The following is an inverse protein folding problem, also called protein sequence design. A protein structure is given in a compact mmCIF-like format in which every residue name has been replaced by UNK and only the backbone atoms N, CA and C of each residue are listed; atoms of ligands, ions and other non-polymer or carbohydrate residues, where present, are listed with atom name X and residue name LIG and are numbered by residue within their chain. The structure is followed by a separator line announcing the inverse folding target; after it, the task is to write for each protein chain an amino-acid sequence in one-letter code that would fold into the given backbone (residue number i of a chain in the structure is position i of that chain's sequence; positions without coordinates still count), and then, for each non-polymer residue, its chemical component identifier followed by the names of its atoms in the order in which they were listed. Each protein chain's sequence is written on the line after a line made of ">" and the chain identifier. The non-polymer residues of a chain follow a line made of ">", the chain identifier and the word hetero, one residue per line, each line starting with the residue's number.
data_IF_224083248383
#
_entry.id   IF_224083248383
#
_cell.length_a   1.000
_cell.length_b   1.000
_cell.length_c   1.000
_cell.angle_alpha   90.00
_cell.angle_beta   90.00
_cell.angle_gamma   90.00
#
_symmetry.space_group_name_H-M   'P 1'
#
loop_
_entity.id
_entity.type
_entity.pdbx_description
1 polymer ?
#
# COMPACT_ATOMS: atom_id res chain seq x y z
N UNK A 1 -24.85 -7.27 15.05
CA UNK A 1 -23.69 -6.57 15.72
C UNK A 1 -22.42 -7.01 16.16
N UNK A 2 -21.55 -6.56 15.70
CA UNK A 2 -20.55 -7.70 15.71
C UNK A 2 -19.63 -7.17 14.24
N UNK A 3 -18.59 -6.23 14.17
CA UNK A 3 -17.40 -5.43 13.47
C UNK A 3 -16.88 -5.96 14.24
N UNK A 4 -15.67 -6.81 14.29
CA UNK A 4 -14.35 -6.63 15.14
C UNK A 4 -13.26 -6.82 13.94
N UNK A 5 -12.56 -5.61 13.34
CA UNK A 5 -11.43 -5.42 12.77
C UNK A 5 -10.97 -4.85 13.98
N UNK A 6 -9.86 -5.83 14.26
CA UNK A 6 -9.06 -5.58 15.26
C UNK A 6 -7.53 -5.10 15.31
N UNK A 7 -7.34 -4.46 14.38
CA UNK A 7 -6.18 -3.65 14.60
C UNK A 7 -5.47 -3.40 15.91
N UNK A 8 -5.23 -4.24 16.95
CA UNK A 8 -5.22 -3.16 18.10
C UNK A 8 -4.07 -2.76 18.17
N UNK A 9 -4.64 -1.62 18.26
CA UNK A 9 -4.08 0.12 18.53
C UNK A 9 -2.91 -0.17 17.65
N UNK A 10 -2.06 0.09 16.31
CA UNK A 10 -1.30 0.31 15.56
C UNK A 10 -0.34 -0.55 15.94
N UNK A 11 -0.30 -1.48 16.73
CA UNK A 11 0.42 -2.17 17.56
C UNK A 11 1.50 -1.42 18.00
N UNK A 12 0.76 -0.53 19.11
CA UNK A 12 1.85 0.26 20.03
C UNK A 12 2.13 1.71 19.55
N UNK A 13 1.84 2.71 20.31
CA UNK A 13 2.50 3.76 20.75
C UNK A 13 4.06 3.86 20.79
N UNK A 14 4.55 3.86 19.70
CA UNK A 14 5.87 4.26 19.73
C UNK A 14 6.17 5.24 18.19
N UNK A 15 6.08 6.40 18.73
CA UNK A 15 6.56 7.28 17.47
C UNK A 15 7.43 7.09 16.46
N UNK A 16 6.72 6.82 15.32
CA UNK A 16 7.28 6.65 13.50
C UNK A 16 6.81 6.40 12.57
N UNK A 17 5.99 8.12 12.11
CA UNK A 17 5.64 8.15 11.38
C UNK A 17 6.44 7.90 9.60
N UNK A 18 6.06 6.77 8.64
CA UNK A 18 7.20 6.41 8.11
C UNK A 18 6.00 5.60 6.83
N UNK A 19 6.67 6.05 5.63
CA UNK A 19 6.29 4.72 4.68
C UNK A 19 6.90 3.48 5.17
N UNK A 20 6.04 2.93 5.19
CA UNK A 20 6.24 0.86 5.40
C UNK A 20 5.59 -0.09 4.15
N UNK A 21 6.66 -0.05 3.64
CA UNK A 21 6.38 -1.03 2.97
C UNK A 21 6.17 -2.96 3.29
N UNK A 22 4.81 -3.46 3.73
CA UNK A 22 5.26 -4.86 3.81
C UNK A 22 4.89 -5.04 5.43
N UNK A 23 3.95 -5.86 6.00
CA UNK A 23 3.49 -6.15 7.05
C UNK A 23 3.93 -7.35 6.58
N UNK A 24 5.39 -7.96 6.48
CA UNK A 24 5.77 -9.64 7.10
C UNK A 24 5.51 -10.06 7.42
N UNK A 25 4.20 -10.97 7.98
CA UNK A 25 3.76 -12.52 8.13
C UNK A 25 5.26 -13.44 9.01
N UNK A 26 6.22 -13.18 9.75
CA UNK A 26 7.02 -14.37 10.08
C UNK A 26 6.10 -15.42 10.91
N UNK A 27 6.55 -16.48 10.35
CA UNK A 27 6.52 -17.11 10.80
C UNK A 27 7.64 -18.15 11.74
N UNK A 28 7.82 -18.59 12.84
CA UNK A 28 8.98 -19.02 13.36
C UNK A 28 8.59 -20.60 13.36
N UNK A 29 9.07 -21.78 13.16
CA UNK A 29 8.76 -23.17 13.03
C UNK A 29 10.41 -23.12 14.15
N UNK A 30 9.92 -24.28 15.59
CA UNK A 30 10.46 -24.66 16.27
C UNK A 30 11.10 -25.78 15.65
N UNK A 31 11.81 -26.32 15.56
CA UNK A 31 13.04 -27.28 16.22
C UNK A 31 12.54 -28.92 16.48
N UNK A 32 12.15 -29.84 15.46
CA UNK A 32 12.03 -31.09 16.25
C UNK A 32 12.46 -32.49 15.41
N UNK A 33 13.14 -33.52 15.49
CA UNK A 33 13.49 -34.58 15.36
C UNK A 33 12.51 -35.29 14.12
N UNK A 34 12.96 -35.72 13.00
CA UNK A 34 12.22 -36.79 11.97
C UNK A 34 12.12 -37.85 12.59
N UNK A 35 10.68 -38.06 12.34
CA UNK A 35 10.11 -39.60 12.67
C UNK A 35 9.10 -39.80 11.82
N UNK A 36 9.04 -40.58 10.93
CA UNK A 36 8.45 -40.85 9.63
C UNK A 36 7.33 -41.79 10.22
N UNK A 37 6.36 -41.34 10.57
CA UNK A 37 4.79 -42.49 11.00
C UNK A 37 4.29 -42.52 9.54
N UNK A 38 3.71 -43.28 8.85
CA UNK A 38 2.95 -43.58 7.64
C UNK A 38 2.06 -43.25 7.60
N UNK A 39 1.51 -42.74 6.55
CA UNK A 39 -0.01 -42.43 5.98
C UNK A 39 -1.01 -41.10 5.79
N UNK A 40 -0.12 -40.09 6.38
CA UNK A 40 -0.91 -38.84 6.74
C UNK A 40 -0.05 -37.90 6.80
N UNK A 41 -0.23 -36.63 5.72
CA UNK A 41 0.45 -35.37 5.96
C UNK A 41 0.47 -34.93 7.24
N UNK A 42 0.73 -35.08 8.54
CA UNK A 42 0.72 -34.11 9.64
C UNK A 42 1.37 -33.25 9.30
N UNK A 43 0.70 -32.29 9.53
CA UNK A 43 1.65 -30.54 9.41
C UNK A 43 1.94 -30.55 11.04
N UNK A 44 3.32 -31.28 10.93
CA UNK A 44 4.08 -30.97 12.39
C UNK A 44 4.73 -29.40 12.44
N UNK A 45 4.29 -28.99 12.11
CA UNK A 45 4.76 -27.04 12.24
C UNK A 45 3.30 -26.33 11.35
N UNK A 46 2.39 -26.23 12.19
CA UNK A 46 1.39 -25.15 12.14
C UNK A 46 2.18 -23.76 12.47
N UNK A 47 1.04 -22.66 11.31
CA UNK A 47 1.50 -21.86 11.31
C UNK A 47 0.70 -21.16 12.90
N UNK A 48 1.40 -20.84 14.44
CA UNK A 48 1.07 -20.50 15.18
C UNK A 48 0.77 -19.27 15.74
N UNK A 49 1.08 -17.86 14.68
CA UNK A 49 1.20 -16.60 14.86
C UNK A 49 1.49 -15.71 14.02
N UNK A 50 1.44 -15.28 14.12
CA UNK A 50 1.09 -13.99 12.10
C UNK A 50 1.92 -12.36 13.26
N UNK A 51 2.79 -11.69 12.62
CA UNK A 51 3.25 -10.57 13.36
C UNK A 51 3.34 -9.70 12.03
N UNK A 52 2.82 -8.28 12.16
CA UNK A 52 3.53 -7.19 11.12
C UNK A 52 4.72 -7.19 11.42
N UNK A 53 5.47 -6.82 10.42
CA UNK A 53 6.82 -6.49 10.31
C UNK A 53 7.41 -5.40 9.26
N UNK A 54 7.62 -4.37 9.86
CA UNK A 54 7.74 -3.49 8.30
C UNK A 54 9.02 -3.08 7.63
N UNK A 55 9.33 -3.03 6.44
CA UNK A 55 10.47 -3.02 5.82
C UNK A 55 10.15 -1.64 5.26
N UNK A 56 11.79 -0.94 5.62
CA UNK A 56 11.73 0.67 4.56
C UNK A 56 12.10 0.60 3.65
N UNK A 57 12.08 1.46 2.54
CA UNK A 57 12.90 2.27 1.69
C UNK A 57 14.04 1.76 1.81
N UNK A 58 15.16 1.53 0.54
CA UNK A 58 16.67 1.57 0.63
C UNK A 58 17.57 2.74 0.89
N UNK A 59 16.77 3.90 0.22
CA UNK A 59 16.81 5.11 0.24
C UNK A 59 15.95 5.88 0.73
N UNK A 60 16.05 6.45 1.75
CA UNK A 60 15.05 7.48 2.51
C UNK A 60 14.95 8.83 1.80
N UNK A 61 16.04 9.46 0.63
CA UNK A 61 15.67 10.39 -0.49
C UNK A 61 14.85 10.48 -1.33
N UNK A 62 14.75 9.18 -1.81
CA UNK A 62 13.95 8.99 -2.97
C UNK A 62 12.84 8.83 -2.97
N UNK A 63 12.34 9.87 -2.24
CA UNK A 63 10.63 9.72 -2.58
C UNK A 63 9.85 11.01 -3.01
N UNK A 64 11.15 11.35 -3.95
CA UNK A 64 10.00 12.90 -4.94
C UNK A 64 9.32 12.10 -6.39
N UNK A 65 9.12 12.98 -6.46
CA UNK A 65 8.10 12.94 -8.28
C UNK A 65 8.72 12.43 -9.12
N UNK A 66 9.29 11.23 -9.99
CA UNK A 66 9.64 10.52 -10.60
C UNK A 66 10.89 9.52 -9.90
N UNK A 67 11.25 9.61 -8.74
CA UNK A 67 11.68 8.73 -8.11
C UNK A 67 11.48 7.58 -8.42
N UNK A 68 12.50 6.17 -7.86
CA UNK A 68 12.47 5.06 -8.10
C UNK A 68 12.36 4.08 -6.68
N UNK A 69 11.66 3.76 -5.77
CA UNK A 69 11.44 3.59 -4.66
C UNK A 69 11.50 2.11 -4.41
N UNK A 70 12.30 1.59 -3.76
CA UNK A 70 13.15 0.11 -4.01
C UNK A 70 12.92 -0.21 -2.30
N UNK A 71 12.20 -1.01 -1.82
CA UNK A 71 11.81 -2.21 -0.71
C UNK A 71 12.61 -3.62 -0.88
N UNK A 72 13.56 -3.53 -0.18
CA UNK A 72 13.72 -4.97 0.01
C UNK A 72 13.85 -6.12 1.14
N UNK A 73 13.61 -7.25 1.34
CA UNK A 73 13.28 -8.25 2.28
C UNK A 73 14.79 -9.17 1.64
N UNK A 74 15.46 -9.05 2.51
CA UNK A 74 16.79 -9.51 1.97
C UNK A 74 17.25 -10.83 3.24
N UNK A 75 16.47 -10.76 4.05
CA UNK A 75 16.87 -11.68 5.21
C UNK A 75 16.03 -13.35 5.07
N UNK A 76 16.75 -14.02 5.17
CA UNK A 76 16.83 -15.60 5.14
C UNK A 76 15.58 -16.11 5.80
N UNK A 77 16.09 -16.10 6.92
CA UNK A 77 14.86 -16.45 7.67
C UNK A 77 13.57 -15.45 7.96
N UNK A 78 13.40 -14.66 6.87
CA UNK A 78 11.99 -13.75 6.86
C UNK A 78 10.92 -15.21 5.71
N UNK A 79 10.26 -15.45 7.09
CA UNK A 79 8.95 -16.07 6.17
C UNK A 79 7.97 -14.60 5.70
N UNK A 80 7.17 -14.85 4.49
CA UNK A 80 6.36 -13.75 3.99
C UNK A 80 5.29 -13.95 3.80
N UNK A 81 3.65 -13.28 4.00
CA UNK A 81 2.28 -13.69 3.10
C UNK A 81 2.28 -12.49 2.19
N UNK A 82 2.35 -12.49 1.04
CA UNK A 82 2.11 -11.12 0.22
C UNK A 82 0.81 -11.17 0.00
N UNK A 83 -0.23 -12.34 0.05
CA UNK A 83 -1.72 -11.91 0.05
C UNK A 83 -2.43 -11.22 1.42
N UNK A 84 -1.40 -10.99 2.25
CA UNK A 84 -1.98 -10.18 3.50
C UNK A 84 -0.79 -9.08 3.87
N UNK A 85 -0.18 -8.82 2.96
CA UNK A 85 0.54 -7.82 2.71
C UNK A 85 0.15 -6.32 2.79
N UNK A 86 1.27 -5.35 2.73
CA UNK A 86 -0.15 -4.07 2.35
C UNK A 86 1.53 -2.68 1.95
N UNK A 87 1.59 -1.90 1.12
CA UNK A 87 2.30 -0.85 1.22
C UNK A 87 1.09 0.23 2.09
N UNK A 88 1.86 0.79 3.14
CA UNK A 88 1.72 1.57 3.82
C UNK A 88 2.52 3.13 3.90
N UNK A 89 1.23 4.03 3.42
CA UNK A 89 1.98 5.43 3.14
C UNK A 89 1.80 6.74 3.81
N UNK A 90 1.98 7.28 4.29
CA UNK A 90 2.39 8.60 4.80
C UNK A 90 2.66 9.73 4.19
N UNK A 91 1.75 10.83 4.19
CA UNK A 91 2.57 12.17 3.11
C UNK A 91 1.33 13.09 3.84
N UNK A 92 2.12 14.35 3.07
CA UNK A 92 1.40 15.92 3.31
C UNK A 92 0.95 16.33 1.80
N UNK A 93 -0.32 16.99 1.58
CA UNK A 93 -0.64 17.77 0.62
C UNK A 93 -0.49 19.28 0.85
N UNK A 94 -0.02 20.07 0.54
CA UNK A 94 0.50 21.59 0.39
C UNK A 94 0.04 22.36 -0.72
N UNK A 95 -1.41 22.96 0.01
CA UNK A 95 -2.14 23.63 -1.30
C UNK A 95 -1.57 25.16 -1.48
N UNK A 96 -1.57 25.82 -2.55
CA UNK A 96 -1.12 27.37 -2.78
C UNK A 96 -2.41 27.61 -1.98
N UNK A 97 -2.30 29.28 -1.35
CA UNK A 97 -2.74 29.92 -0.41
C UNK A 97 -4.17 30.51 -1.73
N UNK A 98 -3.99 30.57 -2.92
CA UNK A 98 -4.55 30.71 -3.61
C UNK A 98 -6.03 30.05 -4.14
N UNK A 99 -5.39 28.74 -3.71
CA UNK A 99 -6.58 27.84 -4.22
C UNK A 99 -8.04 27.45 -2.82
N UNK A 100 -9.15 27.63 -3.06
CA UNK A 100 -10.00 27.93 -1.85
C UNK A 100 -10.54 26.71 -2.27
N UNK A 101 -10.59 26.07 -2.93
CA UNK A 101 -11.11 24.60 -3.19
C UNK A 101 -10.89 23.87 -3.12
N UNK A 102 -11.51 22.66 -1.85
CA UNK A 102 -11.58 21.69 -1.37
C UNK A 102 -10.39 20.55 -2.03
N UNK A 103 -9.26 19.89 -1.55
CA UNK A 103 -8.27 19.00 -2.17
C UNK A 103 -8.53 17.75 -1.42
N UNK A 104 -9.17 16.45 -2.04
CA UNK A 104 -9.06 15.56 -1.33
C UNK A 104 -8.22 14.30 -2.16
N UNK A 105 -7.69 12.85 -1.54
CA UNK A 105 -7.16 12.25 -2.37
C UNK A 105 -8.65 11.59 -3.08
N UNK A 106 -8.51 11.42 -4.65
CA UNK A 106 -8.78 10.82 -5.37
C UNK A 106 -9.46 9.15 -5.00
N UNK A 107 -10.44 8.94 -5.66
CA UNK A 107 -10.54 7.10 -5.58
C UNK A 107 -9.59 6.64 -6.30
N UNK A 108 -9.07 5.45 -5.25
CA UNK A 108 -7.86 5.15 -5.68
C UNK A 108 -6.56 5.40 -5.03
N UNK A 109 -6.66 6.78 -5.05
CA UNK A 109 -5.59 7.79 -5.57
C UNK A 109 -4.30 7.20 -4.83
N UNK A 110 -4.09 6.36 -3.51
CA UNK A 110 -2.94 6.07 -3.01
C UNK A 110 -2.20 5.49 -4.03
N UNK A 111 -2.81 4.67 -5.10
CA UNK A 111 -2.57 3.70 -6.01
C UNK A 111 -1.90 4.54 -7.26
N UNK A 112 -2.70 5.90 -7.16
CA UNK A 112 -2.20 6.56 -8.59
C UNK A 112 -0.92 7.43 -8.18
N UNK A 113 -0.27 7.22 -6.88
CA UNK A 113 1.03 8.13 -6.45
C UNK A 113 1.90 7.43 -7.50
N UNK A 114 1.97 6.19 -8.15
CA UNK A 114 3.01 5.37 -9.30
C UNK A 114 2.28 4.98 -9.95
N UNK A 115 3.05 5.87 -11.05
CA UNK A 115 3.15 5.06 -12.44
C UNK A 115 3.10 3.55 -12.80
N UNK A 116 4.69 3.09 -12.00
CA UNK A 116 4.37 1.79 -12.39
C UNK A 116 4.76 0.91 -11.05
N UNK A 117 4.40 -0.85 -10.79
CA UNK A 117 5.06 -1.04 -9.44
C UNK A 117 5.44 -2.65 -9.94
N UNK A 118 6.76 -2.81 -9.29
CA UNK A 118 6.97 -4.22 -10.04
C UNK A 118 7.54 -4.97 -8.42
N UNK A 119 7.14 -6.01 -8.49
CA UNK A 119 7.61 -7.55 -7.49
C UNK A 119 8.36 -8.43 -8.07
N UNK A 120 9.24 -8.60 -7.14
CA UNK A 120 11.15 -9.36 -7.90
C UNK A 120 10.75 -10.13 -6.59
N UNK A 121 10.75 -11.44 -6.97
CA UNK A 121 11.56 -13.07 -6.53
C UNK A 121 12.97 -13.09 -6.74
N UNK A 122 13.80 -13.33 -5.68
CA UNK A 122 15.61 -13.95 -6.36
C UNK A 122 15.50 -13.32 -7.69
N UNK A 123 15.64 -11.81 -8.10
CA UNK A 123 16.08 -11.09 -8.67
C UNK A 123 15.10 -11.55 -10.20
N UNK A 124 13.87 -12.29 -9.89
CA UNK A 124 13.09 -12.43 -10.89
C UNK A 124 11.75 -11.82 -10.81
N UNK A 125 11.64 -10.96 -12.11
CA UNK A 125 10.25 -10.39 -12.23
C UNK A 125 9.09 -11.36 -11.97
N UNK A 126 7.70 -10.94 -11.21
CA UNK A 126 6.95 -11.90 -11.00
C UNK A 126 5.77 -11.28 -11.64
N UNK A 127 5.28 -9.71 -11.34
CA UNK A 127 4.62 -9.51 -11.48
C UNK A 127 5.23 -7.93 -11.90
N UNK A 128 4.85 -7.05 -13.01
CA UNK A 128 4.84 -5.49 -13.32
C UNK A 128 3.39 -4.86 -13.84
N UNK A 129 3.06 -3.90 -12.81
CA UNK A 129 1.75 -2.81 -13.03
C UNK A 129 2.29 -2.04 -13.40
N UNK A 130 1.68 -1.35 -14.64
CA UNK A 130 1.72 -0.19 -15.00
C UNK A 130 -0.08 0.51 -15.20
N UNK A 131 0.25 1.43 -14.41
CA UNK A 131 -0.71 2.71 -14.03
C UNK A 131 -1.43 1.92 -13.06
N UNK A 132 -1.24 1.55 -11.85
CA UNK A 132 -1.71 0.71 -11.23
C UNK A 132 -3.02 1.62 -10.09
N UNK A 133 -3.43 2.62 -10.65
CA UNK A 133 -4.35 3.08 -10.52
C UNK A 133 -5.73 2.57 -11.30
N UNK A 134 -5.62 2.33 -12.58
CA UNK A 134 -6.69 1.90 -13.65
C UNK A 134 -6.78 0.25 -13.07
N UNK A 135 -5.65 -0.60 -13.45
CA UNK A 135 -5.61 -1.83 -13.12
C UNK A 135 -6.26 -2.29 -12.12
N UNK A 136 -6.10 -1.52 -10.60
CA UNK A 136 -6.64 -2.33 -9.69
C UNK A 136 -8.08 -1.56 -9.40
N UNK A 137 -8.51 -0.46 -10.27
CA UNK A 137 -9.86 -0.15 -9.92
C UNK A 137 -10.69 -0.87 -10.69
N UNK A 138 -9.85 -1.11 -12.15
CA UNK A 138 -10.71 -2.01 -12.72
C UNK A 138 -10.63 -3.39 -12.03
N UNK A 139 -10.09 -4.33 -11.59
CA UNK A 139 -10.17 -5.50 -10.62
C UNK A 139 -11.40 -4.83 -9.66
N UNK A 140 -11.39 -3.77 -8.67
CA UNK A 140 -12.13 -3.84 -7.99
C UNK A 140 -13.74 -3.71 -8.42
N UNK A 141 -13.57 -2.85 -9.19
CA UNK A 141 -15.41 -2.62 -9.79
C UNK A 141 -15.99 -3.97 -10.14
N UNK A 142 -14.99 -5.07 -10.62
CA UNK A 142 -15.36 -6.28 -11.28
C UNK A 142 -15.39 -7.23 -10.66
N UNK A 143 -14.53 -7.21 -9.21
CA UNK A 143 -14.65 -8.66 -8.20
C UNK A 143 -14.62 -8.26 -6.89
N UNK A 144 -14.52 -6.99 -6.29
CA UNK A 144 -15.14 -6.81 -5.32
C UNK A 144 -16.21 -6.56 -4.59
N UNK A 145 -16.80 -7.56 -3.35
CA UNK A 145 -18.38 -7.09 -2.92
C UNK A 145 -18.03 -5.85 -2.30
N UNK A 146 -19.32 -5.38 -1.96
CA UNK A 146 -19.63 -4.48 -1.01
C UNK A 146 -18.95 -4.07 -0.03
N UNK A 147 -18.64 -5.34 0.60
CA UNK A 147 -17.63 -5.42 2.00
C UNK A 147 -16.31 -5.27 2.20
N UNK A 148 -15.95 -6.27 0.87
CA UNK A 148 -14.85 -5.65 0.18
C UNK A 148 -14.08 -4.59 0.01
N UNK A 149 -14.73 -3.39 -0.48
CA UNK A 149 -14.85 -2.46 -1.29
C UNK A 149 -14.82 -1.71 0.20
N UNK A 150 -15.05 -1.92 1.44
CA UNK A 150 -15.34 -1.29 2.93
C UNK A 150 -14.02 -1.66 3.70
N UNK A 151 -13.14 -2.85 2.86
CA UNK A 151 -11.96 -3.19 3.73
C UNK A 151 -11.22 -1.85 3.21
N UNK A 152 -11.11 -1.66 1.88
CA UNK A 152 -10.15 -1.04 1.00
C UNK A 152 -10.88 0.39 1.43
N UNK A 153 -11.02 0.91 2.43
CA UNK A 153 -11.43 2.53 2.49
C UNK A 153 -9.81 3.09 2.68
N UNK A 154 -9.04 2.25 3.61
CA UNK A 154 -7.67 2.56 3.71
C UNK A 154 -6.28 2.80 2.22
N UNK A 155 -7.02 2.07 1.68
CA UNK A 155 -6.69 2.30 -0.06
C UNK A 155 -7.24 3.73 -0.63
N UNK A 156 -7.89 4.54 0.28
CA UNK A 156 -8.47 5.34 -0.50
C UNK A 156 -9.48 4.89 -1.62
N UNK A 157 -10.00 3.79 -1.14
CA UNK A 157 -11.24 3.44 -2.75
C UNK A 157 -12.27 4.16 -2.06
N UNK A 158 -12.52 4.32 -0.98
CA UNK A 158 -14.04 5.44 -0.62
C UNK A 158 -13.47 6.90 -0.67
N UNK A 159 -14.44 7.70 -1.15
CA UNK A 159 -14.39 9.17 -1.12
C UNK A 159 -14.86 9.51 0.49
N UNK A 160 -14.17 9.13 0.98
CA UNK A 160 -14.01 9.44 2.19
C UNK A 160 -13.72 10.81 2.53
N UNK A 161 -13.80 12.14 2.28
CA UNK A 161 -13.26 13.59 2.16
C UNK A 161 -12.54 13.89 3.86
N UNK A 162 -11.17 13.60 3.98
CA UNK A 162 -10.77 13.53 5.46
C UNK A 162 -9.94 15.44 4.94
N UNK A 163 -10.27 16.20 5.61
CA UNK A 163 -10.08 17.33 5.51
C UNK A 163 -8.69 17.72 6.34
N UNK A 164 -7.59 17.19 6.73
CA UNK A 164 -6.90 17.13 6.59
C UNK A 164 -5.78 17.36 5.64
N UNK A 165 -4.57 18.28 5.84
CA UNK A 165 -3.67 18.55 5.04
C UNK A 165 -2.49 17.70 5.10
N UNK A 166 -2.33 16.55 6.08
CA UNK A 166 -1.90 15.27 6.20
C UNK A 166 -3.10 13.75 5.81
N UNK A 167 -1.80 12.72 5.06
CA UNK A 167 -2.66 11.51 5.01
C UNK A 167 -1.70 10.30 4.93
N UNK A 168 -2.71 9.08 5.36
CA UNK A 168 -2.22 7.75 6.13
C UNK A 168 -2.92 7.08 5.57
N UNK A 169 -2.38 6.07 4.95
CA UNK A 169 -3.17 4.99 4.21
C UNK A 169 -2.54 4.03 3.78
N UNK A 170 -3.20 2.69 3.48
CA UNK A 170 -2.66 0.93 2.74
C UNK A 170 -3.06 0.49 1.80
N UNK A 171 -2.15 -0.14 1.13
CA UNK A 171 -2.63 -0.33 -0.32
C UNK A 171 -2.18 -2.38 -0.39
N UNK A 172 -3.40 -3.09 0.21
CA UNK A 172 -3.18 -4.32 0.37
C UNK A 172 -2.37 -4.69 -0.98
N UNK A 173 -1.47 -5.46 -1.17
CA UNK A 173 -0.39 -6.15 -2.21
C UNK A 173 -1.78 -7.02 -3.49
N UNK A 174 -2.38 -7.47 -2.65
CA UNK A 174 -3.12 -8.18 -3.76
C UNK A 174 -4.27 -7.54 -4.18
N UNK A 175 -4.14 -6.20 -3.83
CA UNK A 175 -5.06 -5.48 -4.81
C UNK A 175 -4.61 -4.90 -5.96
N UNK A 176 -3.48 -4.52 -6.05
CA UNK A 176 -2.32 -4.20 -7.22
C UNK A 176 -1.83 -5.16 -7.65
N UNK A 177 -1.34 -6.28 -7.46
CA UNK A 177 -0.61 -7.14 -7.90
C UNK A 177 -1.82 -8.97 -7.60
N UNK A 178 -1.56 -8.85 -8.74
CA UNK A 178 -2.99 -10.17 -9.09
C UNK A 178 -2.56 -11.63 -8.64
N UNK A 179 -0.87 -11.84 -8.35
CA UNK A 179 -0.44 -12.78 -8.26
C UNK A 179 -0.14 -13.18 -6.58
N UNK A 180 -0.75 -12.19 -6.12
CA UNK A 180 -0.60 -11.65 -4.61
C UNK A 180 -2.33 -11.87 -3.75
N UNK A 181 -3.47 -11.96 -5.27
CA UNK A 181 -4.47 -12.36 -4.81
C UNK A 181 -4.29 -13.85 -4.71
N UNK A 182 -3.93 -14.70 -5.75
CA UNK A 182 -4.36 -16.19 -5.97
C UNK A 182 -2.94 -16.78 -4.56
N UNK A 183 -2.11 -16.02 -4.77
CA UNK A 183 -0.56 -17.12 -4.23
C UNK A 183 -1.40 -16.58 -2.34
N UNK A 184 -2.31 -18.04 -1.90
CA UNK A 184 -2.47 -17.74 -0.48
C UNK A 184 -1.35 -18.59 0.23
N UNK A 185 -0.25 -18.91 -0.13
CA UNK A 185 1.08 -19.81 0.96
C UNK A 185 1.80 -18.53 1.30
N UNK A 186 2.70 -18.97 2.10
CA UNK A 186 4.07 -18.19 2.75
C UNK A 186 4.90 -18.19 2.20
N UNK A 187 5.38 -17.47 2.03
CA UNK A 187 6.82 -17.16 0.89
C UNK A 187 8.52 -17.92 1.77
N UNK A 188 9.38 -18.71 1.79
CA UNK A 188 10.16 -19.05 2.48
C UNK A 188 11.47 -18.77 1.78
N UNK A 189 12.40 -18.19 2.22
CA UNK A 189 13.63 -18.49 1.82
C UNK A 189 13.78 -17.95 1.00
N UNK A 190 12.91 -16.70 0.29
CA UNK A 190 13.19 -16.09 -1.03
C UNK A 190 13.12 -14.29 -0.93
N UNK A 191 14.61 -14.03 -1.69
CA UNK A 191 14.72 -12.68 -1.21
C UNK A 191 13.55 -11.96 -2.11
N UNK A 192 13.01 -10.55 -1.51
CA UNK A 192 11.77 -10.07 -2.43
C UNK A 192 12.10 -8.41 -2.49
N UNK A 193 11.67 -8.41 -3.25
CA UNK A 193 11.93 -6.68 -3.78
C UNK A 193 10.71 -6.10 -4.51
N UNK A 194 10.10 -5.22 -3.78
CA UNK A 194 9.10 -4.47 -3.94
C UNK A 194 10.00 -2.95 -4.82
N UNK A 195 9.36 -2.50 -6.08
CA UNK A 195 10.15 -1.62 -6.61
C UNK A 195 8.87 -0.58 -7.21
N UNK A 196 8.92 0.52 -6.67
CA UNK A 196 7.43 1.39 -6.70
C UNK A 196 8.01 2.59 -7.63
N UNK A 197 7.98 3.13 -9.24
CA UNK A 197 7.97 4.25 -9.69
C UNK A 197 7.15 5.85 -9.55
N UNK A 198 7.55 6.16 -8.40
CA UNK A 198 6.67 7.47 -8.28
C UNK A 198 6.25 8.24 -9.77
N UNK A 199 4.91 8.67 -9.66
CA UNK A 199 4.73 9.97 -10.98
C UNK A 199 5.01 10.88 -10.61
N UNK A 200 5.31 11.55 -12.05
CA UNK A 200 5.82 12.55 -12.02
C UNK A 200 5.02 13.76 -11.59
N UNK A 201 3.41 13.15 -11.61
CA UNK A 201 2.65 14.15 -11.55
C UNK A 201 1.79 13.62 -10.25
N UNK A 202 1.23 13.93 -9.21
CA UNK A 202 0.54 13.77 -8.62
C UNK A 202 -1.61 14.17 -8.80
N UNK A 203 -1.59 14.96 -9.72
CA UNK A 203 -2.46 15.37 -10.28
C UNK A 203 -3.60 14.71 -10.11
N UNK A 204 -3.61 13.65 -10.82
CA UNK A 204 -4.50 12.58 -10.80
C UNK A 204 -4.91 11.80 -9.57
N UNK A 205 -3.59 11.93 -8.48
CA UNK A 205 -4.31 11.34 -7.18
C UNK A 205 -4.95 12.39 -6.37
N UNK A 206 -5.29 13.62 -6.82
CA UNK A 206 -5.75 14.85 -6.13
C UNK A 206 -7.79 14.45 -6.34
N UNK A 207 -8.61 15.01 -5.77
CA UNK A 207 -10.03 14.76 -6.25
C UNK A 207 -10.24 16.23 -5.42
N UNK A 208 -11.26 17.25 -6.62
CA UNK A 208 -11.07 18.66 -6.10
C UNK A 208 -12.45 18.77 -5.61
N UNK A 209 -13.36 19.30 -5.16
CA UNK A 209 -14.10 19.82 -4.03
C UNK A 209 -14.90 21.00 -4.34
N UNK A 210 -16.09 21.87 -5.15
CA UNK A 210 -16.26 22.95 -4.96
C UNK A 210 -16.61 22.98 -3.54
N UNK A 211 -16.58 24.31 -2.91
CA UNK A 211 -17.32 25.24 -2.16
C UNK A 211 -18.24 25.89 -2.70
N UNK A 212 -19.48 25.70 -2.88
CA UNK A 212 -20.86 26.48 -3.36
C UNK A 212 -20.64 26.67 -4.80
N UNK A 213 -21.57 26.65 -5.93
CA UNK A 213 -21.98 26.72 -6.60
C UNK A 213 -21.11 27.68 -7.64
N UNK A 214 -19.84 27.67 -7.58
CA UNK A 214 -18.71 28.34 -8.99
C UNK A 214 -18.35 26.95 -9.64
N UNK A 215 -18.47 27.44 -10.84
CA UNK A 215 -18.15 26.22 -12.46
C UNK A 215 -16.32 25.61 -11.66
N UNK A 216 -16.34 24.64 -11.63
CA UNK A 216 -15.31 24.04 -11.55
C UNK A 216 -14.11 23.62 -12.55
N UNK A 217 -14.56 24.71 -13.71
CA UNK A 217 -13.97 24.54 -14.83
C UNK A 217 -13.12 25.76 -15.32
N UNK A 218 -13.10 26.97 -14.44
CA UNK A 218 -12.24 27.97 -14.91
C UNK A 218 -10.57 27.39 -14.81
N UNK A 219 -10.16 28.19 -16.31
CA UNK A 219 -8.30 27.65 -16.63
C UNK A 219 -7.68 27.90 -15.59
N UNK A 220 -8.21 28.84 -14.60
CA UNK A 220 -7.22 29.21 -13.39
C UNK A 220 -7.16 28.27 -12.02
N UNK A 221 -8.19 27.65 -11.83
CA UNK A 221 -8.26 26.67 -11.08
C UNK A 221 -7.56 25.55 -11.30
N UNK A 222 -7.73 24.88 -12.53
CA UNK A 222 -6.96 23.80 -13.17
C UNK A 222 -4.92 24.15 -13.02
N UNK A 223 -4.99 25.46 -13.53
CA UNK A 223 -3.12 25.65 -13.21
C UNK A 223 -2.88 26.21 -11.83
N UNK A 224 -3.75 26.20 -10.62
CA UNK A 224 -3.90 26.10 -9.27
C UNK A 224 -3.49 24.56 -8.76
N UNK A 225 -4.26 23.59 -9.31
CA UNK A 225 -4.01 22.22 -9.04
C UNK A 225 -2.88 21.75 -8.84
N UNK A 226 -2.00 21.79 -10.45
CA UNK A 226 -1.10 21.70 -10.75
C UNK A 226 0.10 22.43 -9.95
N UNK A 227 -0.36 23.26 -9.17
CA UNK A 227 0.58 23.94 -8.31
C UNK A 227 0.88 22.70 -6.34
N UNK A 228 -0.62 21.91 -6.43
CA UNK A 228 -0.20 21.22 -5.63
C UNK A 228 0.75 20.43 -5.11
N UNK A 229 1.28 20.25 -3.84
CA UNK A 229 2.25 19.40 -3.79
C UNK A 229 2.05 18.57 -3.00
N UNK A 230 2.08 17.17 -3.23
CA UNK A 230 2.00 15.93 -2.91
C UNK A 230 3.63 15.38 -2.29
N UNK A 231 3.92 15.26 -0.90
CA UNK A 231 5.06 14.98 -0.38
C UNK A 231 4.96 13.65 0.52
N UNK A 232 5.48 12.86 0.29
CA UNK A 232 5.85 11.35 1.15
C UNK A 232 6.20 11.74 2.43
N UNK A 233 6.25 11.14 3.64
CA UNK A 233 6.93 11.45 4.83
C UNK A 233 7.99 10.73 4.72
N UNK A 234 9.22 11.28 4.66
CA UNK A 234 10.55 10.39 5.21
C UNK A 234 10.43 10.10 5.99
N UNK A 235 11.39 8.63 6.26
CA UNK A 235 11.65 8.11 7.58
C UNK A 235 12.96 8.47 7.92
N UNK A 236 12.83 9.31 9.15
CA UNK A 236 14.08 9.61 9.82
C UNK A 236 14.52 8.06 10.77
#
# INVERSE_FOLDING_TARGET
>A
MGLKFNADKYANNNADNRIKATAVRRCTPQHIERRKKIGAYVNESPIREMFLHSFLPFSSSALDNGDEIRIAIQNRDTHTLPSDSFIYIEGKITKPSELLTEISIAHNGLANLFNEMKYEINSTEVQRVKKPRITSAMKGYCSYSPADAKILQNAAWDITNKKDNTFSGCIPLKHVFSFCADYKRILINGSQQLILNKSMSNTSALHNTSVVGGDMATASVKALVVKVKVQLTRVL
#
